data_IF_681779242671
#
_entry.id   IF_681779242671
#
_cell.length_a   1.000
_cell.length_b   1.000
_cell.length_c   1.000
_cell.angle_alpha   90.00
_cell.angle_beta   90.00
_cell.angle_gamma   90.00
#
_symmetry.space_group_name_H-M   'P 1'
#
loop_
_entity.id
_entity.type
_entity.pdbx_description
1 polymer ?
#
# COMPACT_ATOMS: atom_id res chain seq x y z
N UNK A 1 -0.58 12.05 -11.35
CA UNK A 1 1.14 12.44 -10.99
C UNK A 1 0.91 14.18 -10.43
N UNK A 2 -0.30 14.56 -10.60
CA UNK A 2 0.02 16.14 -10.00
C UNK A 2 -0.08 16.14 -8.58
N UNK A 3 -0.43 15.15 -7.75
CA UNK A 3 -0.27 15.32 -6.37
C UNK A 3 1.36 15.26 -5.83
N UNK A 4 1.94 14.13 -6.22
CA UNK A 4 3.70 13.90 -6.71
C UNK A 4 4.23 15.05 -6.40
N UNK A 5 3.88 15.69 -7.68
CA UNK A 5 4.55 17.27 -7.82
C UNK A 5 4.56 18.42 -7.02
N UNK A 6 3.11 18.48 -6.50
CA UNK A 6 2.32 19.23 -5.67
C UNK A 6 3.51 18.79 -4.14
N UNK A 7 3.69 17.35 -3.60
CA UNK A 7 4.19 17.35 -2.83
C UNK A 7 5.41 17.85 -2.37
N UNK A 8 6.60 17.49 -3.78
CA UNK A 8 8.08 17.52 -3.81
C UNK A 8 7.86 19.01 -3.90
N UNK A 9 7.36 20.38 -4.36
CA UNK A 9 6.97 21.22 -4.42
C UNK A 9 6.92 22.19 -2.74
N UNK A 10 6.12 21.70 -2.17
CA UNK A 10 6.06 22.14 -0.99
C UNK A 10 6.90 21.30 -0.12
N UNK A 11 7.14 20.18 0.10
CA UNK A 11 8.81 19.55 0.55
C UNK A 11 10.65 20.23 -0.24
N UNK A 12 10.04 21.18 -0.57
CA UNK A 12 11.37 21.77 -1.36
C UNK A 12 11.27 23.51 -0.69
N UNK A 13 10.20 23.71 -0.65
CA UNK A 13 9.70 24.98 0.37
C UNK A 13 9.64 24.65 1.94
N UNK A 14 9.78 23.95 2.54
CA UNK A 14 9.92 23.29 3.68
C UNK A 14 11.32 24.15 4.44
N UNK A 15 11.43 24.75 5.36
CA UNK A 15 12.52 25.31 5.69
C UNK A 15 13.17 24.11 7.01
N UNK A 16 13.94 23.79 7.86
CA UNK A 16 14.76 22.87 8.92
C UNK A 16 14.50 21.65 8.04
N UNK A 17 15.21 20.51 9.01
CA UNK A 17 15.02 19.09 8.85
C UNK A 17 13.53 18.97 8.67
N UNK A 18 13.65 17.99 7.69
CA UNK A 18 12.20 17.33 7.08
C UNK A 18 12.75 16.49 6.55
N UNK A 19 11.70 15.20 6.92
CA UNK A 19 11.51 14.18 6.15
C UNK A 19 10.20 14.15 6.08
N UNK A 20 9.51 12.27 4.84
CA UNK A 20 8.72 12.60 4.21
C UNK A 20 8.53 10.45 4.84
N UNK A 21 7.22 10.62 5.66
CA UNK A 21 7.19 9.32 6.18
C UNK A 21 5.53 8.70 5.49
N UNK A 22 6.01 7.27 4.82
CA UNK A 22 5.34 6.38 4.27
C UNK A 22 4.62 5.22 4.66
N UNK A 23 3.98 4.72 4.84
CA UNK A 23 3.51 3.29 4.66
C UNK A 23 4.10 2.06 3.55
N UNK A 24 4.13 1.24 3.84
CA UNK A 24 4.60 -0.06 2.69
C UNK A 24 3.97 0.17 1.53
N UNK A 25 2.56 -0.13 1.56
CA UNK A 25 2.35 0.39 0.49
C UNK A 25 2.39 1.14 -0.86
N UNK A 26 2.46 2.65 -0.08
CA UNK A 26 2.44 4.15 -1.00
C UNK A 26 3.98 3.47 -1.36
N UNK A 27 5.31 3.42 -0.22
CA UNK A 27 6.77 2.92 -0.60
C UNK A 27 7.06 2.32 -2.05
N UNK A 28 5.78 1.31 -2.25
CA UNK A 28 6.14 0.51 -2.84
C UNK A 28 5.35 1.30 -4.90
N UNK A 29 4.52 1.49 -4.03
CA UNK A 29 3.89 2.73 -5.01
C UNK A 29 5.00 3.68 -6.06
N UNK A 30 5.58 4.11 -5.03
CA UNK A 30 6.89 5.41 -5.19
C UNK A 30 7.78 5.03 -5.71
N UNK A 31 7.99 3.39 -5.65
CA UNK A 31 9.53 2.80 -6.11
C UNK A 31 9.15 2.54 -7.68
N UNK A 32 7.56 1.94 -7.65
CA UNK A 32 7.28 1.26 -8.71
C UNK A 32 7.68 2.02 -10.40
N UNK A 33 6.67 3.42 -9.73
CA UNK A 33 6.53 4.14 -10.92
C UNK A 33 7.52 5.17 -11.28
N UNK A 34 8.87 5.47 -10.22
CA UNK A 34 9.68 6.66 -9.85
C UNK A 34 8.96 7.78 -9.80
N UNK A 35 8.46 7.67 -8.93
CA UNK A 35 7.18 9.15 -8.41
C UNK A 35 7.95 10.17 -8.13
N UNK A 36 9.30 10.21 -7.52
CA UNK A 36 9.77 11.02 -6.94
C UNK A 36 11.66 11.54 -7.54
N UNK A 37 11.76 12.33 -7.60
CA UNK A 37 13.26 12.34 -8.07
C UNK A 37 14.25 12.08 -7.11
N UNK A 38 15.66 11.37 -7.18
CA UNK A 38 16.68 11.01 -6.61
C UNK A 38 17.03 11.51 -5.17
N UNK A 39 16.80 13.27 -5.39
CA UNK A 39 17.04 14.00 -4.13
C UNK A 39 15.86 14.26 -3.31
N UNK A 40 14.63 13.90 -3.90
CA UNK A 40 13.24 13.67 -2.41
C UNK A 40 13.57 12.31 -1.70
N UNK A 41 13.85 11.38 -2.38
CA UNK A 41 14.03 10.16 -2.05
C UNK A 41 14.64 9.98 -1.06
N UNK A 42 15.64 10.84 -0.67
CA UNK A 42 16.91 10.20 0.25
C UNK A 42 16.42 10.72 2.15
N UNK A 43 15.25 11.04 1.89
CA UNK A 43 14.10 11.99 2.57
C UNK A 43 12.60 11.33 2.94
N UNK A 44 13.04 9.87 2.07
CA UNK A 44 11.69 9.35 2.57
C UNK A 44 11.86 7.97 3.22
N UNK A 45 10.95 7.53 4.44
CA UNK A 45 11.28 6.65 5.14
C UNK A 45 10.09 5.91 5.32
N UNK A 46 9.96 4.57 5.40
CA UNK A 46 8.83 3.52 5.03
C UNK A 46 8.45 3.67 7.04
N UNK A 47 7.16 3.28 6.76
CA UNK A 47 7.25 2.75 8.86
C UNK A 47 6.63 1.57 8.60
N UNK A 48 6.90 0.84 9.39
CA UNK A 48 5.98 -0.73 9.37
C UNK A 48 4.94 -0.70 10.17
N UNK A 49 3.84 -0.62 9.22
CA UNK A 49 2.39 -0.87 10.27
C UNK A 49 1.85 -2.08 10.43
N UNK A 50 1.69 -2.33 11.58
CA UNK A 50 1.41 -4.18 12.08
C UNK A 50 -0.47 -3.41 12.27
N UNK A 51 -1.57 -4.22 11.36
CA UNK A 51 -2.71 -4.70 11.54
C UNK A 51 -3.08 -5.80 12.89
N UNK A 52 -3.46 -5.33 13.78
CA UNK A 52 -4.51 -6.36 14.31
C UNK A 52 -5.65 -6.13 15.01
N UNK A 53 -6.29 -7.36 14.97
CA UNK A 53 -8.16 -7.34 14.80
C UNK A 53 -7.97 -7.47 16.38
N UNK A 54 -8.67 -6.87 16.66
CA UNK A 54 -9.04 -6.63 18.08
C UNK A 54 -10.67 -7.80 18.82
N UNK A 55 -10.33 -8.97 18.97
CA UNK A 55 -10.79 -10.28 19.01
C UNK A 55 -10.06 -11.11 19.97
N UNK A 56 -11.33 -11.97 20.79
CA UNK A 56 -10.55 -13.23 21.47
C UNK A 56 -9.84 -14.28 20.00
N UNK A 57 -8.71 -14.93 20.81
CA UNK A 57 -8.46 -16.33 20.26
C UNK A 57 -9.49 -17.45 19.33
N UNK A 58 -10.69 -17.00 19.94
CA UNK A 58 -11.64 -18.39 19.19
C UNK A 58 -12.52 -17.21 18.28
N UNK A 59 -12.32 -16.41 18.30
CA UNK A 59 -13.43 -14.89 17.07
C UNK A 59 -12.24 -15.43 16.60
N UNK A 60 -11.04 -15.10 16.67
CA UNK A 60 -9.72 -14.58 15.56
C UNK A 60 -9.76 -15.96 14.31
N UNK A 61 -9.56 -17.25 14.99
CA UNK A 61 -9.41 -18.84 14.70
C UNK A 61 -10.79 -18.55 13.49
N UNK A 62 -12.30 -18.51 14.27
CA UNK A 62 -13.04 -17.94 13.27
C UNK A 62 -13.33 -17.85 12.00
N UNK A 63 -13.02 -16.37 12.26
CA UNK A 63 -12.75 -15.27 11.13
C UNK A 63 -11.22 -15.86 10.09
N UNK A 64 -10.76 -16.52 10.35
CA UNK A 64 -9.29 -17.28 9.87
C UNK A 64 -9.97 -17.81 8.78
N UNK A 65 -10.26 -18.97 9.79
CA UNK A 65 -11.51 -19.64 8.63
C UNK A 65 -12.65 -19.69 7.96
N UNK A 66 -13.14 -18.64 8.12
CA UNK A 66 -14.30 -18.10 7.45
C UNK A 66 -13.08 -17.28 5.90
N UNK A 67 -12.05 -16.87 6.06
CA UNK A 67 -11.63 -16.40 5.12
C UNK A 67 -10.81 -17.46 4.16
N UNK A 68 -10.68 -18.25 4.96
CA UNK A 68 -9.61 -19.53 3.77
C UNK A 68 -10.34 -20.24 3.67
N UNK A 69 -11.66 -20.54 4.07
CA UNK A 69 -12.67 -21.70 3.34
C UNK A 69 -13.49 -20.73 2.24
N UNK A 70 -13.29 -19.71 2.34
CA UNK A 70 -14.07 -18.61 0.94
C UNK A 70 -12.76 -18.68 0.14
N UNK A 71 -11.83 -18.16 0.22
CA UNK A 71 -11.07 -18.34 -0.98
C UNK A 71 -10.70 -19.48 -1.82
N UNK A 72 -10.44 -20.52 -0.77
CA UNK A 72 -10.89 -22.05 -1.35
C UNK A 72 -11.96 -22.71 -1.96
N UNK A 73 -12.95 -22.29 -1.92
CA UNK A 73 -13.87 -22.75 -2.71
C UNK A 73 -14.33 -22.28 -3.63
N UNK A 74 -13.43 -20.50 -3.55
CA UNK A 74 -13.65 -19.44 -4.45
C UNK A 74 -12.60 -19.20 -5.79
N UNK A 75 -11.47 -20.39 -5.21
CA UNK A 75 -10.38 -20.13 -6.59
C UNK A 75 -10.45 -20.27 -8.27
N UNK A 76 -11.84 -20.78 -8.54
CA UNK A 76 -12.30 -20.33 -9.95
C UNK A 76 -12.68 -19.49 -10.11
N UNK A 77 -13.13 -18.35 -9.69
CA UNK A 77 -13.60 -17.02 -10.14
C UNK A 77 -12.72 -16.40 -10.86
N UNK A 78 -11.19 -16.39 -10.10
CA UNK A 78 -9.99 -15.41 -10.31
C UNK A 78 -9.63 -15.37 -11.92
N UNK A 79 -10.07 -16.26 -12.69
CA UNK A 79 -9.67 -16.58 -14.23
C UNK A 79 -11.10 -15.86 -14.54
N UNK A 80 -12.10 -15.79 -14.56
CA UNK A 80 -13.08 -14.90 -15.04
C UNK A 80 -12.98 -13.55 -15.41
N UNK A 81 -12.22 -12.99 -14.51
CA UNK A 81 -11.69 -11.60 -14.79
C UNK A 81 -11.18 -10.79 -16.02
N UNK A 82 -9.81 -11.90 -16.36
CA UNK A 82 -8.99 -11.78 -17.06
C UNK A 82 -9.24 -11.64 -18.60
N UNK A 83 -10.71 -11.89 -19.23
CA UNK A 83 -10.85 -11.71 -20.49
C UNK A 83 -12.52 -10.79 -20.64
N UNK A 84 -12.34 -9.73 -19.69
CA UNK A 84 -13.57 -8.94 -20.17
C UNK A 84 -12.87 -7.42 -20.49
N UNK A 85 -11.77 -7.11 -20.49
CA UNK A 85 -10.97 -6.06 -21.18
C UNK A 85 -10.27 -6.07 -22.11
N UNK A 86 -10.61 -6.69 -23.57
CA UNK A 86 -10.13 -6.23 -24.75
C UNK A 86 -11.43 -5.71 -25.89
N UNK A 87 -11.49 -4.30 -25.47
CA UNK A 87 -12.25 -3.74 -26.46
C UNK A 87 -11.29 -2.58 -26.21
#
# INVERSE_FOLDING_TARGET
>A
MKDFKKIEKSFKELKDKKIIIVTEKDAIRLKSYNLFSDEIKKYVYCVPIEVKLLSSEDEKKQFDNQIFSYVRNNKRYSKLYKNSYQG
#
